data_IF_418370911547
#
_entry.id   IF_418370911547
#
_cell.length_a   1.000
_cell.length_b   1.000
_cell.length_c   1.000
_cell.angle_alpha   90.00
_cell.angle_beta   90.00
_cell.angle_gamma   90.00
#
_symmetry.space_group_name_H-M   'P 1'
#
loop_
_entity.id
_entity.type
_entity.pdbx_description
1 polymer ?
#
# COMPACT_ATOMS: atom_id res chain seq x y z
N UNK A 1 -4.36 5.99 21.82
CA UNK A 1 -3.65 4.62 21.41
C UNK A 1 -4.48 3.90 20.15
N UNK A 2 -4.12 3.15 19.00
CA UNK A 2 -3.92 2.29 18.11
C UNK A 2 -4.83 1.42 18.83
N UNK A 3 -6.27 1.58 17.99
CA UNK A 3 -6.88 0.15 18.03
C UNK A 3 -6.65 -1.16 18.09
N UNK A 4 -6.99 -1.93 18.78
CA UNK A 4 -6.57 -3.38 18.75
C UNK A 4 -6.25 -4.02 17.10
N UNK A 5 -7.17 -4.06 16.10
CA UNK A 5 -7.27 -4.58 15.00
C UNK A 5 -6.02 -3.64 14.52
N UNK A 6 -5.31 -2.49 14.64
CA UNK A 6 -4.23 -2.01 13.66
C UNK A 6 -2.78 -2.99 14.14
N UNK A 7 -2.97 -3.58 15.61
CA UNK A 7 -2.13 -4.14 16.17
C UNK A 7 -2.23 -5.50 15.62
N UNK A 8 -3.23 -6.05 15.38
CA UNK A 8 -3.35 -7.73 14.39
C UNK A 8 -3.15 -7.45 13.23
N UNK A 9 -3.32 -6.39 12.36
CA UNK A 9 -2.39 -6.45 11.33
C UNK A 9 -1.05 -6.26 11.31
N UNK A 10 -0.16 -5.58 12.16
CA UNK A 10 1.08 -5.49 12.32
C UNK A 10 1.68 -7.15 12.70
N UNK A 11 0.74 -7.26 13.68
CA UNK A 11 1.53 -8.29 13.97
C UNK A 11 1.11 -9.74 13.19
N UNK A 12 0.47 -9.63 12.01
CA UNK A 12 0.28 -10.55 11.28
C UNK A 12 1.01 -10.29 10.37
N UNK A 13 1.65 -8.98 9.83
CA UNK A 13 2.31 -8.53 8.92
C UNK A 13 4.36 -9.14 9.33
N UNK A 14 3.81 -9.20 11.09
CA UNK A 14 5.32 -9.09 11.22
C UNK A 14 5.44 -10.68 11.31
N UNK A 15 4.59 -11.43 11.38
CA UNK A 15 4.58 -13.15 11.51
C UNK A 15 4.68 -13.12 10.11
N UNK A 16 4.64 -12.68 8.97
CA UNK A 16 5.08 -13.18 7.73
C UNK A 16 6.33 -12.71 7.12
N UNK A 17 7.53 -11.56 8.13
CA UNK A 17 8.47 -11.15 7.42
C UNK A 17 9.49 -11.37 8.98
N UNK A 18 11.00 -11.35 7.97
CA UNK A 18 12.02 -11.38 9.07
C UNK A 18 12.66 -10.22 9.71
N UNK A 19 13.07 -9.65 10.74
CA UNK A 19 14.31 -8.65 11.11
C UNK A 19 13.03 -7.89 12.19
N UNK A 20 13.12 -6.43 12.69
CA UNK A 20 12.67 -5.98 13.21
C UNK A 20 11.70 -4.84 12.79
N UNK A 21 10.22 -5.36 12.89
CA UNK A 21 9.20 -4.44 12.53
C UNK A 21 9.54 -2.75 13.10
N UNK A 22 8.81 -2.09 12.07
CA UNK A 22 9.43 -0.41 13.21
C UNK A 22 7.71 0.29 12.03
N UNK A 23 7.09 1.54 12.81
CA UNK A 23 6.08 2.14 12.32
C UNK A 23 5.83 3.44 12.55
N UNK A 24 5.73 4.30 11.36
CA UNK A 24 6.27 5.43 11.11
C UNK A 24 5.34 6.34 10.87
N UNK A 25 4.75 7.41 11.05
CA UNK A 25 3.96 7.98 10.63
C UNK A 25 4.17 9.43 9.84
N UNK A 26 3.95 9.02 8.64
CA UNK A 26 4.06 10.55 7.36
C UNK A 26 2.70 10.62 7.21
N UNK A 27 3.12 12.37 7.38
CA UNK A 27 2.21 13.48 7.39
C UNK A 27 1.62 14.18 6.20
N UNK A 28 0.75 15.40 5.73
CA UNK A 28 0.55 15.72 5.21
C UNK A 28 1.55 17.01 5.05
N UNK A 29 1.43 17.90 4.24
CA UNK A 29 2.42 19.64 4.11
C UNK A 29 1.85 20.47 5.24
N UNK A 30 0.88 19.87 6.10
CA UNK A 30 -0.06 20.94 7.15
C UNK A 30 0.06 19.70 8.79
N UNK A 31 0.97 18.63 8.69
CA UNK A 31 1.55 17.82 9.60
C UNK A 31 -0.06 17.44 10.35
N UNK A 32 -1.22 17.69 9.82
CA UNK A 32 -2.31 17.37 10.03
C UNK A 32 -3.08 16.05 10.07
N UNK A 33 -2.60 15.34 9.50
CA UNK A 33 -3.00 13.98 8.47
C UNK A 33 -2.12 12.74 8.51
N UNK A 34 -1.88 12.09 9.90
CA UNK A 34 -0.47 11.09 10.15
C UNK A 34 -1.36 9.86 9.15
N UNK A 35 -0.51 9.08 8.14
CA UNK A 35 -0.59 7.72 8.25
C UNK A 35 0.42 7.02 8.83
N UNK A 36 -0.59 6.16 9.11
CA UNK A 36 0.74 5.18 10.11
C UNK A 36 1.40 4.18 9.04
N UNK A 37 2.77 3.89 8.76
CA UNK A 37 2.92 2.97 7.86
C UNK A 37 4.26 2.15 8.59
N UNK A 38 3.79 0.75 8.58
CA UNK A 38 4.77 -0.34 8.91
C UNK A 38 6.21 -0.67 8.20
N UNK A 39 7.17 -0.71 8.38
CA UNK A 39 8.18 -1.09 7.56
C UNK A 39 8.35 -2.75 7.78
N UNK A 40 8.43 -3.79 7.04
CA UNK A 40 8.81 -4.72 7.44
C UNK A 40 9.42 -5.41 6.53
N UNK A 41 10.78 -6.14 7.32
CA UNK A 41 12.31 -6.84 6.24
C UNK A 41 11.85 -7.85 6.10
N UNK A 42 12.66 -8.05 4.47
CA UNK A 42 12.84 -9.69 4.57
C UNK A 42 13.86 -9.35 3.12
N UNK A 43 13.69 -10.11 1.88
CA UNK A 43 14.49 -10.31 1.18
C UNK A 43 14.93 -8.86 0.31
N UNK A 44 13.43 -7.86 0.57
CA UNK A 44 13.75 -6.42 0.40
C UNK A 44 12.50 -5.80 1.13
N UNK A 45 12.54 -4.47 1.27
CA UNK A 45 11.95 -3.70 2.44
C UNK A 45 10.63 -3.94 1.90
N UNK A 46 9.74 -4.25 2.74
CA UNK A 46 7.88 -3.84 2.27
C UNK A 46 7.18 -3.16 3.46
N UNK A 47 6.79 -1.78 2.79
CA UNK A 47 6.14 -1.15 3.65
C UNK A 47 4.39 -1.01 3.34
N UNK A 48 3.90 -1.36 4.42
CA UNK A 48 2.07 -1.55 4.13
C UNK A 48 1.63 0.03 5.62
N UNK A 49 0.46 0.55 4.71
CA UNK A 49 -0.19 0.82 5.74
C UNK A 49 -0.71 0.21 6.78
N UNK A 50 -1.35 0.80 8.03
CA UNK A 50 -1.62 0.20 9.25
C UNK A 50 -3.16 0.93 9.79
N UNK A 51 -4.08 0.18 9.72
CA UNK A 51 -5.50 0.87 9.78
C UNK A 51 -5.99 1.86 8.83
N UNK A 52 -5.14 1.67 7.81
CA UNK A 52 -6.20 2.31 6.08
C UNK A 52 -7.07 2.08 5.92
N UNK A 53 -7.67 0.68 6.40
CA UNK A 53 -9.06 -0.02 5.97
C UNK A 53 -9.97 0.48 6.60
N UNK A 54 -9.76 0.94 7.77
CA UNK A 54 -10.86 2.11 8.80
C UNK A 54 -11.44 3.11 7.74
N UNK A 55 -10.47 3.85 7.20
CA UNK A 55 -10.51 5.09 6.46
C UNK A 55 -11.94 4.39 4.86
N UNK A 56 -13.08 5.15 4.83
CA UNK A 56 -13.95 5.43 4.01
C UNK A 56 -13.14 5.86 2.44
N UNK A 57 -13.10 5.18 1.83
CA UNK A 57 -11.88 5.65 0.33
C UNK A 57 -13.53 5.08 -0.49
N UNK A 58 -13.49 5.73 -1.85
CA UNK A 58 -14.46 5.28 -2.55
C UNK A 58 -13.58 4.41 -3.66
N UNK A 59 -13.37 2.73 -3.24
CA UNK A 59 -13.05 2.25 -3.73
C UNK A 59 -13.68 0.70 -4.12
N UNK A 60 -13.40 -0.12 -4.46
CA UNK A 60 -14.29 -1.23 -5.01
C UNK A 60 -14.49 -1.86 -3.48
N UNK A 61 -15.44 -3.04 -3.24
CA UNK A 61 -15.83 -3.66 -1.80
C UNK A 61 -14.56 -4.21 -1.49
N UNK A 62 -14.04 -3.68 -0.60
CA UNK A 62 -13.21 -3.79 0.65
C UNK A 62 -12.31 -3.09 1.60
N UNK A 63 -12.02 -3.48 2.95
CA UNK A 63 -10.84 -2.90 3.48
C UNK A 63 -9.97 -2.52 2.96
N UNK A 64 -9.14 -2.05 2.60
CA UNK A 64 -7.44 -1.91 1.68
C UNK A 64 -6.96 -1.14 2.68
N UNK A 65 -5.54 -2.32 2.86
CA UNK A 65 -4.09 -1.58 3.25
C UNK A 65 -3.52 -1.21 1.78
N UNK A 66 -2.83 -0.09 2.07
CA UNK A 66 -1.67 0.48 1.00
C UNK A 66 -0.60 -0.30 1.12
N UNK A 67 0.29 -0.73 0.32
CA UNK A 67 1.47 -1.45 0.16
C UNK A 67 2.68 -1.27 -0.75
N UNK A 68 3.86 -1.21 -1.05
CA UNK A 68 4.97 -1.02 -1.58
C UNK A 68 6.00 -1.86 -1.21
N UNK A 69 6.63 -2.71 -2.24
CA UNK A 69 7.91 -3.38 -2.19
C UNK A 69 8.87 -2.87 -2.82
N UNK A 70 10.12 -2.99 -1.93
CA UNK A 70 11.58 -2.24 -2.66
C UNK A 70 12.80 -1.77 -1.80
N UNK A 71 13.37 -1.41 -2.50
CA UNK A 71 14.50 -0.49 -1.67
C UNK A 71 14.62 0.78 -1.70
N UNK A 72 13.94 1.57 -2.36
CA UNK A 72 13.54 2.82 -2.21
C UNK A 72 12.72 3.56 -1.50
N UNK A 73 13.64 4.36 -0.58
CA UNK A 73 13.56 4.92 0.43
C UNK A 73 12.19 6.19 0.71
N UNK A 74 11.50 6.09 -0.73
CA UNK A 74 10.52 7.07 -1.23
C UNK A 74 9.41 6.78 -0.85
N UNK A 75 9.40 5.29 -1.17
CA UNK A 75 7.93 4.37 -1.04
C UNK A 75 7.10 4.66 -0.04
N UNK A 76 7.21 4.60 0.82
CA UNK A 76 6.20 4.90 2.30
C UNK A 76 5.67 6.25 2.18
N UNK A 77 6.55 7.03 1.37
CA UNK A 77 6.17 8.52 1.27
C UNK A 77 4.87 8.76 0.45
N UNK A 78 5.70 7.60 -0.93
CA UNK A 78 4.90 7.67 -1.88
C UNK A 78 3.19 7.19 -1.67
N UNK A 79 3.53 6.09 -0.53
CA UNK A 79 1.86 5.42 -0.44
C UNK A 79 1.11 6.50 0.25
N UNK A 80 1.87 7.22 1.34
CA UNK A 80 1.31 8.22 2.04
C UNK A 80 0.51 9.26 1.20
N UNK A 81 1.34 9.78 0.06
CA UNK A 81 0.50 10.88 -0.84
C UNK A 81 -0.23 10.25 -1.55
N UNK A 82 -0.29 9.08 -1.91
CA UNK A 82 -1.53 8.26 -2.93
C UNK A 82 -2.61 8.33 -2.02
N UNK A 83 -3.06 7.97 -0.56
CA UNK A 83 -3.90 8.01 0.16
C UNK A 83 -4.79 9.84 0.43
N UNK A 84 -3.90 10.75 0.34
CA UNK A 84 -4.04 11.70 0.24
C UNK A 84 -4.55 12.77 -0.88
N UNK A 85 -4.03 12.19 -1.99
CA UNK A 85 -4.41 11.99 -3.85
C UNK A 85 -5.88 11.57 -3.61
N UNK A 86 -6.00 10.61 -3.39
CA UNK A 86 -7.50 9.56 -3.33
C UNK A 86 -9.03 10.28 -3.07
N UNK A 87 -8.00 11.60 -1.68
CA UNK A 87 -9.12 12.00 -0.81
C UNK A 87 -10.08 12.74 -1.93
N UNK A 88 -11.69 12.46 -2.17
CA UNK A 88 -12.72 13.10 -2.52
C UNK A 88 -12.49 12.39 -4.35
N UNK A 89 -11.62 11.46 -4.35
CA UNK A 89 -11.52 11.22 -5.72
C UNK A 89 -12.22 9.46 -5.85
N UNK A 90 -13.15 8.94 -6.96
CA UNK A 90 -13.37 7.76 -6.94
C UNK A 90 -12.38 6.37 -7.91
N UNK A 91 -12.62 5.62 -7.88
CA UNK A 91 -11.85 4.65 -8.66
C UNK A 91 -12.76 3.06 -8.82
N UNK A 92 -13.37 2.83 -9.48
CA UNK A 92 -14.89 1.90 -10.51
C UNK A 92 -13.57 0.99 -10.17
N UNK A 93 -12.24 1.13 -11.28
CA UNK A 93 -11.89 -0.38 -12.31
C UNK A 93 -10.62 -0.11 -11.79
N UNK A 94 -9.65 -1.41 -11.95
CA UNK A 94 -8.17 -1.53 -11.36
C UNK A 94 -7.88 -1.54 -12.99
N UNK A 95 -6.26 -0.89 -13.17
CA UNK A 95 -5.53 -0.70 -11.60
C UNK A 95 -6.12 1.03 -10.88
N UNK A 96 -5.66 1.37 -9.96
CA UNK A 96 -5.96 2.67 -9.53
C UNK A 96 -4.83 3.44 -9.72
N UNK A 97 -4.57 4.22 -10.68
CA UNK A 97 -3.27 5.32 -10.83
C UNK A 97 -3.55 6.16 -9.34
N UNK A 98 -2.57 6.65 -9.12
CA UNK A 98 -2.31 7.90 -8.43
C UNK A 98 -0.97 8.42 -9.02
N UNK A 99 -1.39 9.97 -9.27
CA UNK A 99 -0.81 10.25 -10.23
C UNK A 99 0.55 11.34 -9.26
N UNK A 100 1.49 11.18 -9.91
CA UNK A 100 2.47 12.96 -9.07
C UNK A 100 2.64 12.49 -7.93
N UNK A 101 2.33 11.31 -7.25
CA UNK A 101 2.97 11.13 -5.74
C UNK A 101 3.93 10.77 -5.51
N UNK A 102 5.14 10.53 -6.44
CA UNK A 102 6.35 10.40 -6.19
C UNK A 102 7.12 11.76 -6.25
N UNK A 103 6.65 12.92 -7.16
CA UNK A 103 7.23 13.78 -7.45
C UNK A 103 8.47 14.58 -6.78
N UNK A 104 7.71 15.07 -5.83
CA UNK A 104 8.07 16.10 -4.66
C UNK A 104 9.57 15.09 -3.75
N UNK A 105 9.58 13.68 -3.97
CA UNK A 105 10.73 12.89 -3.15
C UNK A 105 11.48 12.57 -3.47
N UNK A 106 11.57 12.38 -5.28
CA UNK A 106 12.97 11.45 -5.48
C UNK A 106 12.91 12.74 -6.91
N UNK A 107 14.26 12.56 -7.09
CA UNK A 107 14.83 12.50 -8.63
C UNK A 107 14.67 11.09 -9.43
N UNK A 108 13.77 11.03 -9.92
CA UNK A 108 13.13 9.52 -10.35
C UNK A 108 12.66 9.54 -11.82
N UNK A 109 12.73 8.68 -12.46
CA UNK A 109 11.65 9.00 -13.72
C UNK A 109 10.54 8.59 -13.49
N UNK A 110 10.52 7.78 -12.59
CA UNK A 110 9.03 7.16 -11.75
C UNK A 110 8.08 8.41 -10.47
N UNK A 111 7.02 8.63 -11.39
CA UNK A 111 6.53 9.90 -10.99
C UNK A 111 4.99 9.62 -10.34
N UNK A 112 4.48 8.15 -10.57
CA UNK A 112 3.31 8.02 -10.60
C UNK A 112 3.38 6.43 -9.27
N UNK A 113 2.06 5.93 -9.00
CA UNK A 113 1.92 4.73 -8.51
C UNK A 113 0.75 3.82 -8.98
N UNK A 114 0.99 2.84 -9.37
CA UNK A 114 -0.31 2.34 -10.22
C UNK A 114 -0.59 0.56 -8.99
N UNK A 115 -1.69 0.97 -8.28
CA UNK A 115 -1.82 -0.25 -7.35
C UNK A 115 -3.29 -1.49 -8.35
N UNK A 116 -2.81 -2.82 -7.76
CA UNK A 116 -3.94 -3.40 -7.72
C UNK A 116 -3.63 -4.17 -6.41
N UNK A 117 -5.14 -5.22 -6.47
CA UNK A 117 -5.68 -5.68 -5.00
C UNK A 117 -4.67 -6.92 -5.30
N UNK A 118 -4.38 -7.28 -3.94
CA UNK A 118 -3.83 -8.53 -3.83
C UNK A 118 -4.96 -9.75 -3.59
N UNK A 119 -4.92 -10.77 -3.99
CA UNK A 119 -5.64 -12.24 -3.85
C UNK A 119 -5.78 -12.49 -2.23
N UNK A 120 -4.86 -12.31 -1.54
CA UNK A 120 -4.53 -12.36 -0.47
C UNK A 120 -5.22 -11.58 0.67
N UNK A 121 -6.24 -12.05 1.79
CA UNK A 121 -6.63 -11.16 2.42
C UNK A 121 -7.02 -11.99 4.39
N UNK A 122 -6.42 -11.03 5.03
CA UNK A 122 -6.71 -11.40 6.56
C UNK A 122 -7.87 -10.83 6.74
N UNK A 123 -8.64 -11.67 8.16
CA UNK A 123 -9.75 -11.18 8.93
C UNK A 123 -9.51 -10.73 10.09
N UNK A 124 -9.84 -9.61 10.77
CA UNK A 124 -9.18 -9.06 11.69
C UNK A 124 -10.35 -9.47 12.86
N UNK A 125 -9.90 -9.34 14.15
CA UNK A 125 -10.61 -9.37 15.54
C UNK A 125 -12.15 -9.13 15.41
N UNK A 126 -12.55 -8.04 14.43
CA UNK A 126 -13.75 -7.05 14.00
C UNK A 126 -14.50 -7.91 13.04
N UNK A 127 -14.08 -8.83 12.87
CA UNK A 127 -14.68 -9.52 11.95
C UNK A 127 -14.69 -8.77 10.11
N UNK A 128 -13.86 -7.83 10.14
CA UNK A 128 -13.18 -6.93 8.90
C UNK A 128 -12.29 -7.90 8.16
N UNK A 129 -12.35 -7.88 6.81
CA UNK A 129 -11.68 -8.47 5.92
C UNK A 129 -10.65 -7.14 5.47
N UNK A 130 -9.73 -7.21 5.43
CA UNK A 130 -8.58 -6.53 5.22
C UNK A 130 -7.59 -7.54 3.85
N UNK A 131 -7.19 -6.26 2.53
CA UNK A 131 -7.12 -6.74 1.42
C UNK A 131 -5.85 -5.81 1.53
N UNK A 132 -4.36 -6.26 0.67
CA UNK A 132 -3.39 -5.36 -0.04
C UNK A 132 -3.69 -4.97 -1.24
N UNK A 133 -3.93 -3.27 -1.80
CA UNK A 133 -3.30 -2.44 -2.83
C UNK A 133 -1.69 -2.71 -3.07
N UNK A 134 -1.82 -3.47 -3.96
CA UNK A 134 -0.33 -3.55 -4.16
C UNK A 134 0.64 -2.34 -5.12
N UNK A 135 1.32 -1.34 -4.33
CA UNK A 135 1.57 -0.54 -5.62
C UNK A 135 3.08 -0.70 -5.95
N UNK A 136 3.16 -0.32 -7.27
CA UNK A 136 4.41 -0.58 -7.64
C UNK A 136 4.52 1.27 -8.78
N UNK A 137 5.79 1.53 -8.33
CA UNK A 137 6.33 2.74 -9.25
C UNK A 137 5.81 2.74 -10.77
N UNK A 138 5.64 3.69 -11.43
CA UNK A 138 5.50 3.79 -12.78
C UNK A 138 5.94 4.87 -13.68
N UNK A 139 6.41 5.31 -14.72
CA UNK A 139 6.86 6.38 -15.19
C UNK A 139 5.46 7.39 -15.74
N UNK A 140 5.90 8.33 -16.67
CA UNK A 140 4.46 9.20 -17.44
C UNK A 140 4.38 7.72 -18.65
N UNK A 141 5.18 7.28 -18.92
CA UNK A 141 4.64 6.76 -20.13
C UNK A 141 4.02 5.07 -20.09
N UNK A 142 4.02 4.96 -18.72
CA UNK A 142 3.25 3.55 -18.13
C UNK A 142 2.08 3.78 -17.38
N UNK A 143 1.46 5.57 -17.57
CA UNK A 143 -0.04 5.90 -17.01
C UNK A 143 -1.28 5.09 -17.74
N UNK A 144 -0.83 4.37 -18.79
CA UNK A 144 -2.24 3.31 -19.24
C UNK A 144 -1.72 2.04 -19.39
N UNK A 145 -0.86 1.54 -18.24
CA UNK A 145 -0.84 0.13 -17.86
C UNK A 145 -1.97 -0.40 -17.72
N UNK A 146 -2.29 -1.66 -18.22
CA UNK A 146 -3.54 -2.62 -18.04
C UNK A 146 -3.18 -3.20 -16.71
N UNK A 147 -4.34 -3.67 -16.47
CA UNK A 147 -4.47 -4.28 -14.45
C UNK A 147 -3.68 -5.63 -14.49
N UNK A 148 -3.63 -6.28 -16.08
CA UNK A 148 -2.70 -7.29 -15.77
C UNK A 148 -1.12 -6.91 -15.68
N UNK A 149 -0.50 -5.93 -16.75
CA UNK A 149 0.58 -5.43 -16.81
C UNK A 149 1.33 -4.93 -15.13
N UNK A 150 0.23 -4.29 -14.41
CA UNK A 150 0.54 -3.77 -13.30
C UNK A 150 0.52 -5.09 -12.05
N UNK A 151 -0.08 -6.44 -12.02
CA UNK A 151 -0.15 -7.60 -11.74
C UNK A 151 1.08 -8.33 -11.97
N UNK A 152 1.61 -7.90 -13.16
CA UNK A 152 2.73 -8.76 -13.71
C UNK A 152 4.26 -7.95 -13.02
N UNK A 153 4.00 -6.66 -12.89
CA UNK A 153 4.97 -5.69 -12.07
C UNK A 153 5.35 -6.13 -10.53
N UNK A 154 3.94 -6.18 -10.21
CA UNK A 154 3.44 -6.49 -8.82
C UNK A 154 4.40 -7.95 -8.65
N UNK A 155 4.36 -9.17 -9.03
CA UNK A 155 4.55 -10.37 -8.87
C UNK A 155 6.22 -10.49 -8.88
N UNK A 156 7.27 -9.28 -9.71
CA UNK A 156 8.32 -9.12 -9.71
C UNK A 156 8.80 -9.03 -8.24
N UNK A 157 8.07 -8.19 -7.82
CA UNK A 157 8.68 -7.28 -6.25
C UNK A 157 7.91 -7.85 -5.27
N UNK A 158 7.04 -8.35 -5.21
CA UNK A 158 6.50 -8.78 -3.66
C UNK A 158 6.50 -10.42 -3.70
N UNK A 159 6.76 -10.47 -2.28
CA UNK A 159 6.03 -12.12 -1.79
C UNK A 159 5.09 -12.83 -2.35
N UNK A 160 5.38 -14.01 -2.84
CA UNK A 160 4.30 -14.63 -3.86
C UNK A 160 3.09 -15.21 -2.71
N UNK A 161 3.01 -15.01 -1.58
CA UNK A 161 1.96 -15.77 -0.63
C UNK A 161 0.74 -14.54 -0.70
N UNK A 162 1.17 -12.98 -1.28
CA UNK A 162 0.00 -12.02 -1.70
C UNK A 162 -0.53 -12.31 -2.94
N UNK A 163 -0.15 -13.51 -3.79
CA UNK A 163 -1.05 -13.32 -4.84
C UNK A 163 -1.74 -15.17 -4.61
N UNK A 164 -1.20 -15.49 -3.47
CA UNK A 164 -2.57 -16.94 -2.84
C UNK A 164 -3.79 -16.50 -2.08
N UNK A 165 -4.85 -17.15 -2.75
CA UNK A 165 -6.12 -16.95 -1.64
C UNK A 165 -5.79 -17.58 -0.36
N UNK A 166 -6.34 -16.84 0.49
CA UNK A 166 -5.96 -17.39 1.63
C UNK A 166 -6.76 -18.44 1.75
N UNK A 167 -6.22 -19.03 2.28
CA UNK A 167 -6.55 -21.01 2.55
C UNK A 167 -7.68 -20.82 3.76
#
# INVERSE_FOLDING_TARGET
MPPEHHKEIAQYLRSKFEGVPSVAAYRDENDANPIPIGRFESSTAFYSTIGCSDKTLSLPSAGFEFAASGELDWLPNAIASSLYWLKGRECSEWPLVCEDVVRCNARSSYRHMAYVPSQHSFSVSTGQTVRWLLGVPISDQEIALSRQAVEEMARKVYPNWLFQVAA
#
